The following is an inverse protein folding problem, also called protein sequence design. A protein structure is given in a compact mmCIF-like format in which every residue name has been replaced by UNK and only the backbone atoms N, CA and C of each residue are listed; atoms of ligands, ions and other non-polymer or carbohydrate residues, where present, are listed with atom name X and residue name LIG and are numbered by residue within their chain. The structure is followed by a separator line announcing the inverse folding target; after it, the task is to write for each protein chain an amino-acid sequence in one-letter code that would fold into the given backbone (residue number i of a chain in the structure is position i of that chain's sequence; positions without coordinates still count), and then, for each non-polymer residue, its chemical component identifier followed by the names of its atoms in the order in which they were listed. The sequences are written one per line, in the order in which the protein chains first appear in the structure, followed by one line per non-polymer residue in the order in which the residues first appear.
data_IF_278362983646
#
_entry.id   IF_278362983646
#
_cell.length_a   1.000
_cell.length_b   1.000
_cell.length_c   1.000
_cell.angle_alpha   90.00
_cell.angle_beta   90.00
_cell.angle_gamma   90.00
#
_symmetry.space_group_name_H-M   'P 1'
#
loop_
_entity.id
_entity.type
_entity.pdbx_description
1 polymer ?
#
# COMPACT_ATOMS: atom_id res chain seq x y z
N UNK A 1 55.61 -20.17 10.33
CA UNK A 1 53.66 -20.30 10.81
C UNK A 1 53.29 -19.06 10.05
N UNK A 2 52.33 -19.13 8.99
CA UNK A 2 51.34 -18.33 8.21
C UNK A 2 50.06 -17.70 8.62
N UNK A 3 50.79 -16.05 9.25
CA UNK A 3 49.33 -15.48 9.83
C UNK A 3 48.57 -14.95 8.06
N UNK A 4 47.52 -15.46 8.04
CA UNK A 4 46.20 -15.03 7.16
C UNK A 4 45.88 -13.59 7.38
N UNK A 5 45.78 -13.10 7.51
CA UNK A 5 45.21 -11.60 8.03
C UNK A 5 43.10 -11.59 7.02
N UNK A 6 42.69 -11.75 7.84
CA UNK A 6 40.92 -11.52 7.38
C UNK A 6 40.86 -10.27 7.34
N UNK A 7 40.85 -9.69 6.05
CA UNK A 7 40.61 -7.85 6.03
C UNK A 7 39.04 -7.71 6.64
N UNK A 8 38.42 -7.07 7.28
CA UNK A 8 37.10 -6.89 7.92
C UNK A 8 36.68 -5.66 7.05
N UNK A 9 34.90 -6.09 6.13
CA UNK A 9 34.49 -5.09 5.61
C UNK A 9 34.57 -3.51 6.72
N UNK A 10 34.64 -3.32 7.39
CA UNK A 10 34.47 -2.54 8.22
C UNK A 10 35.39 -1.60 7.80
N UNK A 11 37.01 -1.58 7.55
CA UNK A 11 37.61 -0.87 7.00
C UNK A 11 37.80 -0.12 5.65
N UNK A 12 36.54 -0.93 4.66
CA UNK A 12 36.15 -0.59 3.29
C UNK A 12 35.42 1.05 3.57
N UNK A 13 34.53 0.67 5.09
CA UNK A 13 33.52 1.89 5.50
C UNK A 13 34.06 2.87 5.29
N UNK A 14 35.46 2.85 6.24
CA UNK A 14 35.89 3.78 6.52
C UNK A 14 36.53 4.90 5.87
N UNK A 15 36.84 4.14 4.57
CA UNK A 15 38.03 5.38 3.53
C UNK A 15 36.78 5.58 2.55
N UNK A 16 35.84 5.11 2.71
CA UNK A 16 34.41 5.44 1.56
C UNK A 16 34.07 7.03 2.40
N UNK A 17 34.23 6.90 3.61
CA UNK A 17 33.42 7.81 4.70
C UNK A 17 34.53 9.50 4.43
N UNK A 18 35.87 8.76 4.44
CA UNK A 18 36.86 10.03 4.63
C UNK A 18 36.75 10.65 3.11
N UNK A 19 36.62 10.23 2.13
CA UNK A 19 35.99 10.60 0.41
C UNK A 19 35.26 11.16 0.44
N UNK A 20 34.07 10.76 0.72
CA UNK A 20 32.72 11.01 0.88
C UNK A 20 32.86 13.12 1.80
N UNK A 21 33.38 12.99 3.09
CA UNK A 21 33.33 13.91 3.71
C UNK A 21 34.20 15.13 3.28
N UNK A 22 35.31 14.48 2.39
CA UNK A 22 36.37 14.99 1.67
C UNK A 22 35.55 16.18 0.42
N UNK A 23 34.21 15.38 -0.11
CA UNK A 23 33.82 15.79 -1.13
C UNK A 23 32.47 16.81 -0.63
N UNK A 24 32.52 16.35 0.12
CA UNK A 24 31.69 17.80 1.18
C UNK A 24 32.27 19.24 1.14
N UNK A 25 33.62 18.74 1.86
CA UNK A 25 34.52 19.81 1.89
C UNK A 25 35.15 20.34 0.93
N UNK A 26 34.97 19.95 -0.30
CA UNK A 26 35.01 20.34 -1.68
C UNK A 26 33.99 20.77 -2.40
N UNK A 27 32.99 20.39 -2.21
CA UNK A 27 31.72 20.85 -2.84
C UNK A 27 31.50 22.59 -1.52
N UNK A 28 31.62 22.63 -0.56
CA UNK A 28 31.36 23.53 0.17
C UNK A 28 32.45 25.13 -0.28
N UNK A 29 33.55 24.60 -0.02
CA UNK A 29 34.48 25.45 -0.37
C UNK A 29 34.22 25.80 -2.11
N UNK A 30 33.84 25.17 -2.82
CA UNK A 30 33.45 25.31 -4.42
C UNK A 30 32.37 26.39 -4.35
N UNK A 31 30.90 26.02 -3.40
CA UNK A 31 30.17 26.88 -3.18
C UNK A 31 30.19 27.86 -2.12
N UNK A 32 31.35 27.85 -1.29
CA UNK A 32 31.60 29.38 -0.75
C UNK A 32 32.01 29.98 -1.55
N UNK A 33 33.01 29.39 -2.80
CA UNK A 33 34.17 30.55 -3.59
C UNK A 33 33.29 30.64 -4.91
N UNK A 34 32.11 30.50 -4.87
CA UNK A 34 30.84 31.02 -6.42
C UNK A 34 30.05 31.55 -5.53
N UNK A 35 30.19 32.18 -4.23
CA UNK A 35 29.68 32.98 -3.43
C UNK A 35 28.10 32.83 -3.44
N UNK A 36 27.65 31.58 -3.00
CA UNK A 36 26.35 31.03 -3.41
C UNK A 36 25.76 31.38 -1.84
N UNK A 37 24.94 32.36 -1.78
CA UNK A 37 24.33 32.43 -0.65
C UNK A 37 23.67 31.43 0.22
N UNK A 38 24.22 31.49 1.48
CA UNK A 38 23.57 30.64 2.98
C UNK A 38 21.92 30.43 2.33
N UNK A 39 21.64 31.60 2.17
CA UNK A 39 20.22 31.55 1.65
C UNK A 39 19.64 30.52 0.49
N UNK A 40 20.77 30.55 -0.91
CA UNK A 40 20.42 29.99 -2.11
C UNK A 40 20.30 28.18 -1.63
N UNK A 41 21.43 27.86 -0.71
CA UNK A 41 21.42 26.66 -0.47
C UNK A 41 19.96 26.30 0.74
N UNK A 42 19.72 27.01 1.74
CA UNK A 42 18.57 26.68 1.99
C UNK A 42 17.11 26.82 1.06
N UNK A 43 16.99 27.64 0.07
CA UNK A 43 16.01 27.38 -1.03
C UNK A 43 16.10 26.32 -1.40
N UNK A 44 17.31 25.47 -2.22
CA UNK A 44 16.93 24.38 -2.30
C UNK A 44 16.60 23.28 -1.83
N UNK A 45 16.79 23.18 -0.26
CA UNK A 45 16.88 22.36 0.70
C UNK A 45 15.14 22.30 0.79
N UNK A 46 14.70 23.77 0.82
CA UNK A 46 13.03 23.64 0.74
C UNK A 46 12.32 23.34 -0.18
N UNK A 47 13.09 23.73 -1.60
CA UNK A 47 12.43 22.96 -2.97
C UNK A 47 12.30 21.73 -2.91
N UNK A 48 13.35 20.77 -2.87
CA UNK A 48 13.75 19.49 -2.46
C UNK A 48 12.79 18.85 -1.33
N UNK A 49 12.18 19.81 -0.27
CA UNK A 49 11.44 18.87 0.74
C UNK A 49 9.94 19.24 0.29
N UNK A 50 9.43 20.08 -0.73
CA UNK A 50 8.19 20.51 -1.18
C UNK A 50 8.10 19.55 -2.24
N UNK A 51 9.09 19.43 -2.83
CA UNK A 51 8.60 18.13 -4.30
C UNK A 51 9.01 16.94 -3.37
N UNK A 52 9.58 16.58 -2.62
CA UNK A 52 9.21 15.18 -2.05
C UNK A 52 7.72 15.31 -1.15
N UNK A 53 6.88 16.59 -0.76
CA UNK A 53 5.89 16.26 -0.15
C UNK A 53 4.75 16.75 -0.92
N UNK A 54 4.86 17.39 -2.27
CA UNK A 54 4.24 17.02 -3.60
C UNK A 54 4.02 15.87 -4.16
N UNK A 55 5.01 15.20 -4.35
CA UNK A 55 5.00 13.35 -4.61
C UNK A 55 4.54 12.56 -3.90
N UNK A 56 4.15 12.73 -2.03
CA UNK A 56 4.12 11.97 -1.36
C UNK A 56 2.22 12.23 -1.51
N UNK A 57 1.92 13.64 -1.53
CA UNK A 57 0.59 14.05 -1.49
C UNK A 57 0.21 13.33 -2.76
N UNK A 58 0.80 13.34 -4.01
CA UNK A 58 0.16 13.11 -5.34
C UNK A 58 0.19 11.37 -4.84
N UNK A 59 1.04 10.68 -4.34
CA UNK A 59 0.73 9.26 -4.34
C UNK A 59 0.00 8.91 -3.40
N UNK A 60 -0.24 9.18 -2.25
CA UNK A 60 -1.41 9.06 -1.61
C UNK A 60 -2.93 9.61 -2.06
N UNK A 61 -3.29 10.88 -2.88
CA UNK A 61 -4.42 10.83 -3.65
C UNK A 61 -4.39 9.94 -4.92
N UNK A 62 -3.67 9.51 -5.07
CA UNK A 62 -3.99 8.35 -5.89
C UNK A 62 -4.33 7.09 -5.58
N UNK A 63 -3.38 6.56 -4.67
CA UNK A 63 -4.43 5.79 -3.47
C UNK A 63 -5.43 5.92 -2.83
N UNK A 64 -5.66 6.95 -2.40
CA UNK A 64 -7.38 7.39 -2.48
C UNK A 64 -8.52 7.39 -3.46
N UNK A 65 -8.41 7.85 -4.81
CA UNK A 65 -8.88 7.72 -5.72
C UNK A 65 -9.41 6.44 -6.28
N UNK A 66 -7.86 5.34 -6.18
CA UNK A 66 -8.25 4.28 -6.88
C UNK A 66 -8.90 3.53 -5.64
N UNK A 67 -8.57 3.46 -3.64
CA UNK A 67 -10.04 2.99 -3.38
C UNK A 67 -10.87 3.49 -3.17
N UNK A 68 -11.20 5.04 -3.07
CA UNK A 68 -12.67 5.30 -3.82
C UNK A 68 -13.29 4.80 -5.35
N UNK A 69 -12.38 4.59 -6.27
CA UNK A 69 -13.32 3.35 -7.21
C UNK A 69 -13.13 1.90 -6.92
N UNK A 70 -12.58 1.30 -6.12
CA UNK A 70 -12.44 0.29 -5.78
C UNK A 70 -14.19 0.04 -5.53
N UNK A 71 -14.18 0.71 -4.03
CA UNK A 71 -15.58 0.91 -3.74
C UNK A 71 -16.50 1.03 -4.16
N UNK A 72 -16.84 1.99 -4.96
CA UNK A 72 -17.29 2.72 -6.37
C UNK A 72 -17.75 1.24 -6.89
N UNK A 73 -16.78 0.43 -7.79
CA UNK A 73 -16.85 -0.70 -8.33
C UNK A 73 -17.76 -1.76 -7.79
N UNK A 74 -17.16 -2.39 -6.46
CA UNK A 74 -17.96 -3.14 -5.76
C UNK A 74 -19.12 -2.76 -5.10
N UNK A 75 -19.84 -1.47 -5.07
CA UNK A 75 -21.43 -1.06 -5.01
C UNK A 75 -22.07 -1.26 -5.76
N UNK A 76 -21.21 -0.69 -7.09
CA UNK A 76 -21.90 -1.46 -8.39
C UNK A 76 -22.21 -2.67 -8.50
N UNK A 77 -20.95 -3.48 -8.39
CA UNK A 77 -21.23 -5.27 -8.46
C UNK A 77 -22.13 -5.48 -7.57
N UNK A 78 -22.51 -5.02 -6.46
CA UNK A 78 -23.57 -5.41 -5.16
C UNK A 78 -24.57 -4.94 -5.78
N UNK A 79 -24.99 -3.93 -6.53
CA UNK A 79 -26.01 -3.33 -7.03
C UNK A 79 -26.63 -3.95 -8.04
N UNK A 80 -25.88 -4.33 -9.28
CA UNK A 80 -25.97 -4.60 -10.66
C UNK A 80 -26.37 -6.10 -10.70
N UNK A 81 -26.37 -7.03 -9.46
CA UNK A 81 -26.55 -8.41 -9.25
C UNK A 81 -25.53 -9.00 -10.12
N UNK A 82 -23.89 -8.48 -9.87
CA UNK A 82 -22.56 -9.16 -10.42
C UNK A 82 -22.16 -10.00 -9.37
N UNK A 83 -22.70 -9.50 -7.51
CA UNK A 83 -22.67 -10.28 -7.09
C UNK A 83 -23.52 -11.64 -7.19
N UNK A 84 -23.15 -12.72 -7.51
CA UNK A 84 -24.06 -13.82 -7.09
C UNK A 84 -24.88 -14.43 -6.18
N UNK A 85 -25.59 -13.01 -5.81
CA UNK A 85 -26.39 -13.34 -4.84
C UNK A 85 -26.85 -15.06 -5.03
N UNK A 86 -27.26 -15.48 -3.57
CA UNK A 86 -27.73 -16.78 -3.88
C UNK A 86 -29.12 -16.85 -4.57
N UNK A 87 -29.65 -17.58 -5.65
CA UNK A 87 -30.83 -17.37 -6.11
C UNK A 87 -31.93 -17.79 -5.00
N UNK A 88 -33.16 -16.72 -4.91
CA UNK A 88 -33.92 -16.54 -4.07
C UNK A 88 -34.88 -18.63 -4.03
N UNK A 89 -35.12 -18.37 -2.59
CA UNK A 89 -35.87 -19.59 -2.35
C UNK A 89 -36.95 -19.72 -3.34
N UNK A 90 -36.75 -21.18 -4.15
CA UNK A 90 -38.17 -21.43 -4.84
C UNK A 90 -38.74 -22.77 -4.28
N UNK A 91 -40.00 -22.32 -4.84
CA UNK A 91 -40.98 -24.01 -4.70
C UNK A 91 -40.83 -25.04 -5.95
N UNK A 92 -40.08 -26.36 -5.03
CA UNK A 92 -40.28 -26.95 -5.53
C UNK A 92 -40.36 -28.81 -4.63
N UNK A 93 -40.06 -29.47 -5.47
CA UNK A 93 -39.85 -30.63 -5.07
C UNK A 93 -38.89 -31.29 -4.97
N UNK A 94 -37.85 -31.62 -3.69
CA UNK A 94 -36.69 -31.54 -3.28
C UNK A 94 -37.05 -33.38 -2.66
N UNK A 95 -35.52 -33.00 -1.92
CA UNK A 95 -35.42 -34.43 -0.82
C UNK A 95 -36.44 -34.56 -0.19
N UNK A 96 -36.94 -33.82 0.39
CA UNK A 96 -38.11 -33.72 1.59
C UNK A 96 -39.15 -33.32 0.81
N UNK A 97 -39.76 -33.65 -0.19
CA UNK A 97 -41.08 -33.31 -0.76
C UNK A 97 -41.21 -32.08 -0.98
N UNK A 98 -42.44 -31.75 -1.30
CA UNK A 98 -42.80 -30.51 -1.79
C UNK A 98 -42.82 -29.40 -0.68
N UNK A 99 -42.00 -28.09 -1.00
CA UNK A 99 -41.81 -27.02 -0.13
C UNK A 99 -41.04 -26.14 -0.89
N UNK A 100 -40.60 -24.98 0.17
CA UNK A 100 -40.11 -24.10 -0.26
C UNK A 100 -38.23 -24.25 0.11
N UNK A 101 -37.45 -24.44 -0.84
CA UNK A 101 -35.76 -24.90 -1.07
C UNK A 101 -34.87 -23.79 -1.59
N UNK A 102 -34.02 -23.66 -0.26
CA UNK A 102 -33.02 -23.04 -0.94
C UNK A 102 -32.13 -23.50 -1.41
N UNK A 103 -31.10 -22.39 -2.55
CA UNK A 103 -30.03 -23.02 -3.83
C UNK A 103 -29.57 -24.29 -3.06
N UNK A 104 -28.79 -24.40 -2.04
CA UNK A 104 -27.98 -25.73 -1.96
C UNK A 104 -29.52 -26.85 -1.68
N UNK A 105 -30.44 -26.98 -1.61
CA UNK A 105 -31.03 -27.88 -1.43
C UNK A 105 -31.88 -28.12 0.00
N UNK A 106 -31.50 -27.75 0.79
CA UNK A 106 -32.05 -27.76 2.19
C UNK A 106 -33.52 -27.04 1.92
N UNK A 107 -34.76 -28.07 2.82
CA UNK A 107 -36.26 -27.62 2.90
C UNK A 107 -36.36 -26.75 4.08
N UNK A 108 -36.89 -25.49 3.75
CA UNK A 108 -36.79 -24.44 4.60
C UNK A 108 -38.41 -25.08 5.12
N UNK A 109 -38.18 -25.31 6.86
CA UNK A 109 -39.42 -25.63 7.60
C UNK A 109 -39.61 -24.67 8.55
N UNK A 110 -40.48 -23.76 8.69
CA UNK A 110 -41.24 -22.94 9.86
C UNK A 110 -41.31 -23.10 10.87
N UNK A 111 -40.28 -23.02 11.81
CA UNK A 111 -40.46 -23.18 13.54
C UNK A 111 -41.65 -24.12 13.94
N UNK A 112 -42.05 -25.29 14.08
CA UNK A 112 -43.06 -25.48 15.44
C UNK A 112 -42.25 -25.10 16.12
N UNK A 113 -42.26 -24.73 17.23
CA UNK A 113 -42.48 -24.46 18.25
C UNK A 113 -42.70 -25.95 19.14
N UNK A 114 -42.28 -26.66 19.56
CA UNK A 114 -42.33 -27.61 20.31
C UNK A 114 -43.24 -26.70 22.07
N UNK A 115 -44.22 -26.78 21.91
CA UNK A 115 -45.07 -26.85 23.14
C UNK A 115 -44.48 -27.33 24.03
N UNK A 116 -43.80 -27.17 25.01
CA UNK A 116 -43.65 -27.96 26.41
C UNK A 116 -45.16 -28.35 27.10
#
# INVERSE_FOLDING_TARGET
MNTTTRISTAERLGRGWRAYARGERRLSSWLASKGVPVVGAALAVWVVKLAVLGVLLYTMSWLVLLLVFAVVAAWVARNAGLADDPPEPEWRNGSAGFGLYTYDGFRIDPHVEDDE
#
